data_IF_781536143810
#
_entry.id   IF_781536143810
#
_cell.length_a   1.000
_cell.length_b   1.000
_cell.length_c   1.000
_cell.angle_alpha   90.00
_cell.angle_beta   90.00
_cell.angle_gamma   90.00
#
_symmetry.space_group_name_H-M   'P 1'
#
loop_
_entity.id
_entity.type
_entity.pdbx_description
1 polymer ?
#
# COMPACT_ATOMS: atom_id res chain seq x y z
N UNK A 1 0.67 19.99 -1.44
CA UNK A 1 1.37 19.35 -1.94
C UNK A 1 0.35 18.04 -2.02
N UNK A 2 0.44 17.18 -2.92
CA UNK A 2 0.03 16.15 -3.25
C UNK A 2 0.53 14.52 -2.63
N UNK A 3 -0.20 14.40 -1.35
CA UNK A 3 0.10 13.17 -0.77
C UNK A 3 -0.88 12.33 -0.41
N UNK A 4 -0.59 11.14 -0.56
CA UNK A 4 -1.93 10.11 -0.43
C UNK A 4 -1.49 9.90 1.46
N UNK A 5 -2.64 10.51 2.63
CA UNK A 5 -2.53 9.90 3.74
C UNK A 5 -2.26 8.49 3.99
N UNK A 6 -1.41 8.29 5.01
CA UNK A 6 -1.45 6.85 5.46
C UNK A 6 -2.46 6.42 5.48
N UNK A 7 -4.34 6.67 6.61
CA UNK A 7 -5.31 6.06 6.56
C UNK A 7 -5.82 5.58 5.20
N UNK A 8 -5.86 6.82 4.30
CA UNK A 8 -6.25 6.53 2.78
C UNK A 8 -5.46 5.54 2.17
N UNK A 9 -4.20 5.11 1.84
CA UNK A 9 -3.55 4.17 1.72
C UNK A 9 -3.59 2.97 1.77
N UNK A 10 -3.89 2.73 3.24
CA UNK A 10 -4.11 1.56 4.02
C UNK A 10 -5.37 0.98 3.75
N UNK A 11 -6.43 1.88 3.61
CA UNK A 11 -7.67 1.46 2.40
C UNK A 11 -7.27 1.15 1.70
N UNK A 12 -7.08 2.09 0.87
CA UNK A 12 -6.63 1.64 -0.95
C UNK A 12 -5.99 0.27 -1.24
N UNK A 13 -4.70 0.26 -0.43
CA UNK A 13 -4.18 -1.20 -0.41
C UNK A 13 -4.66 -2.44 0.03
N UNK A 14 -5.56 -1.95 0.86
CA UNK A 14 -6.72 -3.45 1.40
C UNK A 14 -7.52 -3.87 0.27
N UNK A 15 -8.14 -2.58 -0.18
CA UNK A 15 -8.59 -3.29 -1.33
C UNK A 15 -7.95 -4.00 -2.97
N UNK A 16 -6.84 -3.22 -3.48
CA UNK A 16 -6.14 -3.50 -4.22
C UNK A 16 -5.33 -4.48 -4.02
N UNK A 17 -5.13 -5.29 -2.77
CA UNK A 17 -4.59 -6.36 -2.60
C UNK A 17 -6.05 -7.24 -2.48
N UNK A 18 -6.56 -7.28 -2.43
CA UNK A 18 -7.79 -8.12 -2.84
C UNK A 18 -8.69 -8.24 -3.98
N UNK A 19 -7.95 -7.02 -4.67
CA UNK A 19 -8.43 -7.48 -6.06
C UNK A 19 -7.71 -8.13 -7.13
N UNK A 20 -6.02 -8.07 -6.52
CA UNK A 20 -5.40 -8.64 -7.10
C UNK A 20 -5.10 -10.03 -6.98
N UNK A 21 -5.18 -10.29 -5.36
CA UNK A 21 -4.69 -12.45 -4.91
C UNK A 21 -5.87 -12.73 -4.75
N UNK A 22 -7.34 -11.84 -4.11
CA UNK A 22 -8.23 -12.26 -3.82
C UNK A 22 -8.42 -12.86 -1.83
N UNK A 23 -7.51 -12.11 -1.75
CA UNK A 23 -7.22 -12.23 -0.29
C UNK A 23 -7.77 -11.11 0.87
N UNK A 24 -8.75 -11.61 1.35
CA UNK A 24 -9.24 -10.17 2.76
C UNK A 24 -7.99 -9.59 3.37
N UNK A 25 -7.25 -9.07 3.31
CA UNK A 25 -6.23 -8.39 4.26
C UNK A 25 -7.19 -7.76 5.84
N UNK A 26 -6.64 -8.42 7.06
CA UNK A 26 -7.32 -8.11 8.28
C UNK A 26 -6.89 -6.69 8.46
N UNK A 27 -5.65 -5.83 8.68
CA UNK A 27 -5.10 -4.74 8.67
C UNK A 27 -3.99 -4.97 7.39
N UNK A 28 -3.66 -3.09 7.40
CA UNK A 28 -2.86 -2.86 6.05
C UNK A 28 -2.49 -1.72 7.36
N UNK A 29 -1.04 -1.86 7.96
CA UNK A 29 -0.50 -0.90 8.84
C UNK A 29 0.76 -0.22 7.81
N UNK A 30 0.89 1.00 7.27
CA UNK A 30 1.75 1.70 6.58
C UNK A 30 2.63 2.15 7.36
N UNK A 31 3.88 2.79 7.47
CA UNK A 31 5.08 3.40 8.42
C UNK A 31 4.44 4.63 7.99
N UNK A 32 3.78 5.23 7.13
CA UNK A 32 3.81 6.89 6.62
C UNK A 32 2.56 6.86 5.84
N UNK A 33 2.51 8.46 5.50
CA UNK A 33 2.15 8.64 4.43
C UNK A 33 2.64 8.66 2.84
N UNK A 34 1.85 8.08 1.97
CA UNK A 34 2.77 8.00 0.31
C UNK A 34 3.05 9.40 -0.18
N UNK A 35 4.31 10.16 -0.60
CA UNK A 35 4.05 11.53 -0.88
C UNK A 35 4.07 11.48 -2.20
N UNK A 36 3.45 12.18 -2.66
CA UNK A 36 3.45 12.30 -4.10
C UNK A 36 4.61 13.10 -4.73
N UNK A 37 5.67 11.95 -4.74
CA UNK A 37 7.25 12.11 -5.26
C UNK A 37 7.66 10.85 -6.11
N UNK A 38 7.71 11.22 -7.28
CA UNK A 38 7.93 9.66 -8.33
C UNK A 38 9.34 9.09 -7.68
N UNK A 39 9.66 8.02 -7.88
CA UNK A 39 10.38 7.09 -6.73
C UNK A 39 10.23 6.84 -5.71
N UNK A 40 9.45 7.54 -4.97
CA UNK A 40 9.14 7.00 -3.16
C UNK A 40 8.99 6.25 -3.27
N UNK A 41 9.53 5.20 -1.94
CA UNK A 41 8.91 4.24 -1.63
C UNK A 41 8.42 4.27 -0.16
N UNK A 42 7.00 3.61 -0.37
CA UNK A 42 6.41 3.27 1.46
C UNK A 42 6.09 2.21 1.67
N UNK A 43 6.74 1.11 2.70
CA UNK A 43 6.90 0.47 3.31
C UNK A 43 5.37 0.07 4.20
N UNK A 44 4.66 -1.15 3.88
CA UNK A 44 3.25 -1.23 4.59
C UNK A 44 3.33 -2.82 4.84
N UNK A 45 2.37 -2.95 5.90
CA UNK A 45 2.44 -4.58 6.16
C UNK A 45 1.19 -4.72 6.28
N UNK A 46 0.49 -5.62 5.43
CA UNK A 46 -0.41 -6.51 5.65
C UNK A 46 -0.84 -7.91 5.81
N UNK A 47 -1.39 -8.30 6.86
CA UNK A 47 -2.09 -9.10 7.48
C UNK A 47 -3.38 -9.86 6.86
N UNK A 48 -3.21 -10.87 7.34
CA UNK A 48 -4.27 -11.68 6.13
C UNK A 48 -5.50 -12.01 7.16
N UNK A 49 -6.90 -12.25 6.49
CA UNK A 49 -7.79 -12.58 7.66
C UNK A 49 -7.71 -13.88 7.70
N UNK A 50 -7.10 -15.01 6.50
CA UNK A 50 -7.16 -16.34 6.18
C UNK A 50 -6.70 -16.98 7.30
N UNK A 51 -5.26 -17.29 7.65
CA UNK A 51 -4.20 -17.68 7.83
C UNK A 51 -3.55 -16.72 9.02
N UNK A 52 -3.76 -15.89 9.15
CA UNK A 52 -3.30 -14.25 10.24
C UNK A 52 -1.81 -13.97 9.67
N UNK A 53 -1.53 -14.34 8.48
CA UNK A 53 0.35 -14.33 7.81
C UNK A 53 0.26 -13.10 7.59
N UNK A 54 1.33 -12.50 7.85
CA UNK A 54 1.72 -10.48 7.52
C UNK A 54 2.12 -10.91 6.12
N UNK A 55 2.24 -10.01 5.17
CA UNK A 55 3.00 -9.46 4.16
C UNK A 55 3.52 -7.92 4.11
N UNK A 56 4.65 -8.15 3.64
CA UNK A 56 5.17 -6.66 3.19
C UNK A 56 4.59 -6.50 2.04
N UNK A 57 4.01 -5.22 1.91
CA UNK A 57 4.15 -4.61 0.77
C UNK A 57 4.71 -3.25 0.68
N UNK A 58 5.36 -3.01 -0.13
CA UNK A 58 6.38 -2.07 -0.73
C UNK A 58 5.35 -1.05 -2.02
N UNK A 59 5.25 0.00 -2.04
CA UNK A 59 4.55 1.16 -2.62
C UNK A 59 5.42 1.56 -2.84
N UNK A 60 5.35 1.78 -4.33
CA UNK A 60 6.23 2.71 -5.08
C UNK A 60 5.66 3.97 -6.05
N UNK A 61 5.94 5.20 -5.29
CA UNK A 61 4.74 6.28 -6.46
C UNK A 61 5.59 6.28 -7.82
N UNK A 62 4.99 6.08 -9.33
CA UNK A 62 5.19 6.01 -10.34
C UNK A 62 4.78 7.29 -11.47
N UNK A 63 3.82 7.96 -10.87
CA UNK A 63 3.70 9.25 -11.38
C UNK A 63 2.77 10.32 -10.05
N UNK A 64 2.80 12.05 -10.60
CA UNK A 64 2.23 12.76 -9.55
C UNK A 64 1.18 13.57 -10.91
N UNK A 65 -0.03 13.60 -10.79
CA UNK A 65 -0.94 13.98 -11.90
C UNK A 65 -1.75 15.16 -10.84
N UNK A 66 -1.60 16.48 -10.98
CA UNK A 66 -2.12 17.48 -10.23
C UNK A 66 -2.50 16.85 -8.80
N UNK A 67 -3.26 16.68 -8.37
CA UNK A 67 -3.58 16.20 -6.44
C UNK A 67 -3.19 14.39 -6.86
N UNK A 68 -3.87 13.71 -7.65
CA UNK A 68 -3.28 12.26 -7.99
C UNK A 68 -2.27 11.56 -8.06
N UNK A 69 -1.87 10.89 -6.83
CA UNK A 69 -0.51 9.76 -7.35
C UNK A 69 -1.01 8.27 -7.24
N UNK A 70 -0.30 7.90 -8.93
CA UNK A 70 -0.45 6.76 -9.80
C UNK A 70 0.68 6.22 -8.68
N UNK A 71 0.88 4.80 -7.68
CA UNK A 71 1.36 3.99 -7.41
C UNK A 71 1.52 2.40 -7.85
N UNK A 72 2.39 2.27 -7.74
CA UNK A 72 2.46 0.50 -7.97
C UNK A 72 2.71 -0.31 -6.58
N UNK A 73 2.39 -1.46 -6.49
CA UNK A 73 2.34 -2.24 -5.46
C UNK A 73 3.17 -3.33 -5.40
N UNK A 74 4.11 -3.87 -4.76
CA UNK A 74 4.71 -5.18 -5.03
C UNK A 74 4.86 -5.78 -3.37
N UNK A 75 4.53 -7.19 -3.56
CA UNK A 75 4.21 -8.10 -2.33
C UNK A 75 5.52 -8.43 -2.04
N UNK A 76 6.29 -8.01 -0.91
CA UNK A 76 7.71 -8.68 -0.68
C UNK A 76 7.27 -9.56 0.92
N UNK A 77 8.02 -10.72 0.64
CA UNK A 77 7.88 -11.89 1.91
C UNK A 77 8.28 -10.62 2.61
N UNK A 78 7.33 -10.24 4.46
CA UNK A 78 8.25 -9.98 5.43
C UNK A 78 8.70 -11.15 5.79
N UNK A 79 10.05 -10.94 6.58
CA UNK A 79 11.15 -11.94 6.27
C UNK A 79 10.98 -11.99 8.01
#
# INVERSE_FOLDING_TARGET
MAEIPKSQLESDLKQAIKAKTGTSMRTVECKGPLKGQIGFKQYCVATAETDGSSAGVEVTATSVKGDGIDYDIEFVPAS
#
